data_IF_423227207765
#
_entry.id   IF_423227207765
#
_cell.length_a   1.000
_cell.length_b   1.000
_cell.length_c   1.000
_cell.angle_alpha   90.00
_cell.angle_beta   90.00
_cell.angle_gamma   90.00
#
_symmetry.space_group_name_H-M   'P 1'
#
loop_
_entity.id
_entity.type
_entity.pdbx_description
1 polymer ?
#
# COMPACT_ATOMS: atom_id res chain seq x y z
N UNK A 1 -23.11 -16.29 3.05
CA UNK A 1 -21.95 -15.15 2.36
C UNK A 1 -21.47 -13.90 3.41
N UNK A 2 -20.50 -14.29 3.99
CA UNK A 2 -20.35 -12.85 5.81
C UNK A 2 -19.35 -11.78 5.12
N UNK A 3 -18.79 -11.40 3.53
CA UNK A 3 -17.94 -10.90 3.35
C UNK A 3 -18.22 -9.80 1.94
N UNK A 4 -18.13 -8.93 2.43
CA UNK A 4 -18.37 -7.51 0.90
C UNK A 4 -17.13 -7.25 0.14
N UNK A 5 -17.46 -8.58 -0.86
CA UNK A 5 -15.88 -8.40 -1.73
C UNK A 5 -16.64 -9.06 -2.71
N UNK A 6 -15.93 -9.09 -4.16
CA UNK A 6 -16.50 -9.31 -5.35
C UNK A 6 -15.88 -10.58 -5.51
N UNK A 7 -14.67 -11.10 -6.37
CA UNK A 7 -13.90 -11.87 -6.39
C UNK A 7 -12.73 -12.15 -5.27
N UNK A 8 -12.75 -12.91 -4.88
CA UNK A 8 -11.83 -13.34 -3.43
C UNK A 8 -9.91 -12.61 -4.15
N UNK A 9 -10.18 -13.22 -5.02
CA UNK A 9 -8.87 -12.51 -5.76
C UNK A 9 -8.48 -11.44 -6.15
N UNK A 10 -9.29 -10.37 -6.45
CA UNK A 10 -9.54 -8.94 -6.75
C UNK A 10 -9.57 -8.38 -5.49
N UNK A 11 -9.51 -8.96 -4.14
CA UNK A 11 -9.86 -8.01 -2.80
C UNK A 11 -8.67 -7.07 -2.37
N UNK A 12 -7.31 -7.62 -2.63
CA UNK A 12 -6.60 -6.65 -2.03
C UNK A 12 -6.12 -5.99 -3.47
N UNK A 13 -6.20 -5.86 -4.39
CA UNK A 13 -6.56 -4.82 -5.94
C UNK A 13 -7.41 -3.80 -5.42
N UNK A 14 -8.76 -4.33 -5.47
CA UNK A 14 -9.68 -3.17 -5.49
C UNK A 14 -9.88 -2.46 -3.70
N UNK A 15 -9.25 -2.72 -3.15
CA UNK A 15 -9.00 -2.20 -1.93
C UNK A 15 -7.87 -1.29 -2.05
N UNK A 16 -7.20 -1.52 -2.67
CA UNK A 16 -5.95 -0.33 -2.81
C UNK A 16 -6.72 0.67 -3.95
N UNK A 17 -7.42 -0.02 -4.62
CA UNK A 17 -8.10 0.88 -5.61
C UNK A 17 -8.77 2.26 -4.78
N UNK A 18 -9.83 1.69 -3.99
CA UNK A 18 -10.85 2.16 -2.86
C UNK A 18 -9.19 3.25 -1.95
N UNK A 19 -8.89 3.10 -1.90
CA UNK A 19 -7.59 3.62 -0.98
C UNK A 19 -7.04 4.83 -1.45
N UNK A 20 -6.79 4.72 -2.57
CA UNK A 20 -6.50 5.57 -3.89
C UNK A 20 -7.41 6.87 -4.59
N UNK A 21 -8.33 6.22 -4.19
CA UNK A 21 -9.71 6.82 -4.59
C UNK A 21 -10.00 8.09 -3.45
N UNK A 22 -9.99 7.61 -1.98
CA UNK A 22 -10.47 8.02 -0.66
C UNK A 22 -9.22 8.81 -0.35
N UNK A 23 -8.14 9.12 -0.65
CA UNK A 23 -7.30 9.94 0.12
C UNK A 23 -5.78 10.23 -1.16
N UNK A 24 -7.00 10.83 -2.37
CA UNK A 24 -5.81 11.15 -3.41
C UNK A 24 -4.53 12.52 -3.17
N UNK A 25 -4.70 13.14 -2.28
CA UNK A 25 -3.84 14.17 -1.63
C UNK A 25 -3.12 13.56 -1.04
N UNK A 26 -2.89 13.09 -0.58
CA UNK A 26 -1.95 12.44 1.07
C UNK A 26 -1.30 10.74 0.20
N UNK A 27 -2.11 10.19 -1.18
CA UNK A 27 -0.92 8.79 -1.19
C UNK A 27 -1.63 8.61 -2.74
N UNK A 28 -0.49 7.87 -2.84
CA UNK A 28 -0.65 8.01 -4.42
C UNK A 28 -0.64 5.71 -4.56
N UNK A 29 -0.79 5.36 -5.06
CA UNK A 29 -1.54 3.72 -5.41
C UNK A 29 -0.38 3.60 -6.71
N UNK A 30 0.61 2.56 -6.64
CA UNK A 30 0.46 1.83 -8.28
C UNK A 30 0.15 0.62 -7.68
N UNK A 31 -0.53 -0.21 -8.59
CA UNK A 31 -1.08 -1.58 -8.93
C UNK A 31 -0.19 -2.47 -9.51
N UNK A 32 0.88 -2.38 -9.81
CA UNK A 32 1.71 -3.36 -10.95
C UNK A 32 2.73 -2.72 -10.65
N UNK A 33 4.20 -3.19 -10.05
CA UNK A 33 3.76 -3.99 -8.99
C UNK A 33 3.01 -3.02 -7.85
N UNK A 34 2.14 -3.85 -6.74
CA UNK A 34 1.49 -3.21 -5.70
C UNK A 34 2.37 -2.59 -4.74
N UNK A 35 2.20 -1.04 -4.66
CA UNK A 35 2.78 -0.31 -3.70
C UNK A 35 1.81 0.92 -3.48
N UNK A 36 1.58 1.31 -1.86
CA UNK A 36 0.89 2.91 -1.64
C UNK A 36 2.59 3.72 -1.26
N UNK A 37 2.23 4.80 -1.41
CA UNK A 37 3.69 5.72 -1.41
C UNK A 37 2.57 7.23 -1.31
N UNK A 38 3.37 7.86 -0.08
CA UNK A 38 3.14 9.56 -0.18
C UNK A 38 3.23 9.89 -1.41
N UNK A 39 2.09 11.28 -1.55
CA UNK A 39 1.88 11.59 -3.00
C UNK A 39 2.66 12.88 -2.99
N UNK A 40 3.49 13.08 -2.26
CA UNK A 40 4.92 14.43 -2.32
C UNK A 40 5.58 13.50 -2.46
N UNK A 41 6.01 12.14 -2.19
CA UNK A 41 7.15 12.03 -2.59
C UNK A 41 7.94 11.83 -4.43
N UNK A 42 9.11 12.00 -4.08
CA UNK A 42 10.15 11.37 -3.38
C UNK A 42 10.45 12.82 -2.81
N UNK A 43 10.57 12.98 -0.87
CA UNK A 43 10.52 13.82 -0.40
C UNK A 43 12.26 13.92 -0.20
N UNK A 44 13.18 15.16 -0.16
CA UNK A 44 14.34 14.90 -0.52
C UNK A 44 14.85 15.54 0.87
N UNK A 45 15.80 14.84 1.74
CA UNK A 45 16.61 15.77 2.48
C UNK A 45 16.29 14.60 3.98
N UNK A 46 15.85 13.98 3.88
CA UNK A 46 15.61 12.63 4.86
C UNK A 46 15.64 11.36 4.60
N UNK A 47 15.49 10.41 5.48
CA UNK A 47 15.57 9.31 5.20
C UNK A 47 14.14 8.36 4.82
N UNK A 48 13.97 7.24 3.87
CA UNK A 48 12.86 7.09 3.82
C UNK A 48 12.28 6.07 4.60
N UNK A 49 11.94 5.60 4.93
CA UNK A 49 10.76 4.41 6.03
C UNK A 49 9.76 3.87 5.61
N UNK A 50 10.30 2.39 4.77
CA UNK A 50 9.51 1.89 4.06
C UNK A 50 8.71 0.66 4.64
N UNK A 51 7.68 -0.12 4.40
CA UNK A 51 7.66 -1.56 5.30
C UNK A 51 6.34 -1.89 4.45
N UNK A 52 5.69 -2.88 4.87
CA UNK A 52 5.07 -4.03 4.10
C UNK A 52 4.71 -5.10 4.86
N UNK A 53 3.93 -6.18 4.34
CA UNK A 53 3.57 -7.54 4.82
C UNK A 53 2.55 -8.20 3.47
N UNK A 54 1.51 -8.89 4.65
CA UNK A 54 0.42 -9.89 3.85
C UNK A 54 -0.67 -8.39 4.11
N UNK A 55 -1.55 -8.26 3.13
CA UNK A 55 -3.24 -7.99 3.49
C UNK A 55 -3.91 -8.83 4.25
N UNK A 56 -4.72 -7.78 4.97
CA UNK A 56 -5.83 -8.65 6.12
C UNK A 56 -5.50 -7.82 7.30
N UNK A 57 -4.48 -6.63 7.20
CA UNK A 57 -3.85 -6.24 8.72
C UNK A 57 -4.15 -4.95 8.72
N UNK A 58 -5.07 -4.51 7.52
CA UNK A 58 -5.97 -2.87 7.51
C UNK A 58 -6.14 -2.55 9.03
N UNK A 59 -5.24 -1.05 9.31
CA UNK A 59 -4.97 -0.37 8.42
C UNK A 59 -3.29 -0.38 8.46
N UNK A 60 -2.50 -1.66 9.08
CA UNK A 60 -1.17 -1.80 8.97
C UNK A 60 -1.04 -2.45 7.58
N UNK A 61 0.03 -1.99 6.39
CA UNK A 61 1.00 -0.59 7.26
C UNK A 61 0.16 0.37 6.35
N UNK A 62 -0.87 0.15 5.18
CA UNK A 62 -1.01 1.07 4.35
C UNK A 62 -1.18 2.38 5.09
N UNK A 63 -2.05 2.44 6.06
CA UNK A 63 -2.71 3.51 6.50
C UNK A 63 -1.53 4.57 7.28
N UNK A 64 -0.13 4.16 7.75
CA UNK A 64 0.48 4.42 8.19
C UNK A 64 1.45 5.75 7.18
N UNK A 65 1.01 5.52 5.72
CA UNK A 65 1.73 6.35 4.81
C UNK A 65 1.33 7.54 4.83
N UNK A 66 2.05 8.77 5.44
CA UNK A 66 1.92 9.73 5.62
C UNK A 66 3.34 10.76 6.35
N UNK A 67 3.41 11.81 6.16
CA UNK A 67 3.95 12.58 7.07
C UNK A 67 4.10 12.33 8.61
N UNK A 68 5.37 12.12 9.08
CA UNK A 68 5.53 11.32 10.65
C UNK A 68 6.05 9.86 10.30
N UNK A 69 5.21 9.12 9.29
CA UNK A 69 5.72 7.52 9.34
C UNK A 69 6.29 7.28 7.99
N UNK A 70 5.36 6.01 7.58
CA UNK A 70 6.29 5.85 6.55
C UNK A 70 5.62 7.05 5.11
N UNK A 71 6.95 6.04 4.09
CA UNK A 71 6.77 7.32 2.82
C UNK A 71 6.30 6.09 1.95
N UNK A 72 6.53 4.87 1.86
CA UNK A 72 5.52 3.94 1.24
C UNK A 72 5.33 2.63 2.05
N UNK A 73 4.41 1.47 1.68
CA UNK A 73 4.21 0.24 2.15
C UNK A 73 3.78 -0.63 0.65
N UNK A 74 4.05 -1.96 0.98
CA UNK A 74 4.04 -2.46 0.60
C UNK A 74 3.37 -4.21 0.50
N UNK A 75 2.19 -3.76 0.31
CA UNK A 75 0.75 -4.82 0.85
C UNK A 75 1.10 -6.12 -0.32
N UNK A 76 1.23 -7.10 0.37
CA UNK A 76 1.26 -8.59 -0.25
C UNK A 76 0.02 -9.27 -0.52
N UNK A 77 -0.21 -10.24 -0.99
CA UNK A 77 -1.50 -11.54 -1.10
C UNK A 77 -2.14 -11.26 0.70
N UNK A 78 -3.19 -11.69 0.42
CA UNK A 78 -3.96 -12.17 1.49
C UNK A 78 -3.03 -13.07 2.58
N UNK A 79 -2.90 -12.28 3.75
CA UNK A 79 -1.66 -13.10 4.83
C UNK A 79 -0.39 -13.11 4.14
N UNK A 80 0.03 -12.82 2.74
CA UNK A 80 1.53 -13.04 2.53
C UNK A 80 2.34 -12.62 2.16
N UNK A 81 3.83 -12.37 2.30
CA UNK A 81 4.74 -11.50 2.13
C UNK A 81 4.12 -10.62 0.44
N UNK A 82 4.94 -9.27 0.60
CA UNK A 82 5.09 -9.10 -0.58
C UNK A 82 6.30 -9.53 -1.55
N UNK A 83 6.01 -9.51 -2.72
CA UNK A 83 7.38 -9.77 -3.58
C UNK A 83 8.40 -8.78 -3.64
N UNK A 84 9.90 -9.12 -3.05
CA UNK A 84 10.69 -8.61 -3.32
C UNK A 84 10.69 -7.18 -4.91
N UNK A 85 9.74 -7.42 -6.18
CA UNK A 85 9.98 -6.63 -6.73
C UNK A 85 9.10 -5.50 -6.44
N UNK A 86 8.24 -5.89 -5.81
CA UNK A 86 7.28 -4.82 -4.80
C UNK A 86 8.15 -4.24 -4.07
N UNK A 87 8.51 -4.69 -3.23
CA UNK A 87 9.66 -3.98 -2.30
C UNK A 87 10.63 -2.91 -2.86
N UNK A 88 11.04 -3.60 -4.25
CA UNK A 88 12.03 -2.64 -4.81
C UNK A 88 11.56 -1.60 -5.26
N UNK A 89 10.35 -1.58 -6.17
CA UNK A 89 9.49 -0.93 -6.95
C UNK A 89 8.91 0.38 -5.79
N UNK A 90 9.09 0.32 -4.70
CA UNK A 90 8.24 1.74 -3.46
C UNK A 90 9.63 2.23 -2.74
N UNK A 91 10.75 1.62 -3.21
CA UNK A 91 12.16 2.60 -2.89
C UNK A 91 12.70 3.69 -4.09
#
# INVERSE_FOLDING_TARGET
>A
MKKLINKPENVVKESLEGLGLAWPELIKVNLEPRYVYRADAPVKGKVAVISGGGSGHEPMHVGFVGVGMLDAACPGGGFSSPTPDQVYGAG
#
